data_IF_371166410374
#
_entry.id   IF_371166410374
#
_cell.length_a   1.000
_cell.length_b   1.000
_cell.length_c   1.000
_cell.angle_alpha   90.00
_cell.angle_beta   90.00
_cell.angle_gamma   90.00
#
_symmetry.space_group_name_H-M   'P 1'
#
loop_
_entity.id
_entity.type
_entity.pdbx_description
1 polymer ?
#
# COMPACT_ATOMS: atom_id res chain seq x y z
N UNK A 1 -18.22 18.06 -2.48
CA UNK A 1 -16.81 17.46 -3.39
C UNK A 1 -16.65 16.31 -2.58
N UNK A 2 -16.83 15.04 -2.46
CA UNK A 2 -17.01 13.32 -2.36
C UNK A 2 -16.30 13.26 -1.59
N UNK A 3 -16.46 12.62 -0.28
CA UNK A 3 -15.60 12.05 0.89
C UNK A 3 -14.58 11.53 0.66
N UNK A 4 -13.25 11.41 0.86
CA UNK A 4 -11.99 10.87 0.66
C UNK A 4 -12.16 9.38 1.10
N UNK A 5 -13.13 8.96 2.33
CA UNK A 5 -13.52 8.18 2.91
C UNK A 5 -14.40 7.36 1.60
N UNK A 6 -15.72 7.74 1.04
CA UNK A 6 -16.81 6.95 0.27
C UNK A 6 -15.87 6.75 -1.47
N UNK A 7 -14.35 7.20 -1.69
CA UNK A 7 -14.02 7.22 -2.59
C UNK A 7 -12.72 5.87 -2.53
N UNK A 8 -12.84 5.88 -1.52
CA UNK A 8 -11.55 4.67 -1.09
C UNK A 8 -12.19 3.37 -0.41
N UNK A 9 -13.57 4.00 -0.05
CA UNK A 9 -14.08 2.16 0.08
C UNK A 9 -14.14 0.94 -0.60
N UNK A 10 -14.08 0.76 -2.00
CA UNK A 10 -14.04 -0.16 -2.75
C UNK A 10 -12.56 -0.47 -2.79
N UNK A 11 -11.77 0.04 -2.76
CA UNK A 11 -10.52 -0.26 -2.86
C UNK A 11 -9.35 -0.63 -1.05
N UNK A 12 -10.64 -0.56 0.19
CA UNK A 12 -9.64 -0.66 1.34
C UNK A 12 -9.73 -2.10 1.76
N UNK A 13 -8.96 -2.63 1.99
CA UNK A 13 -8.66 -4.09 2.44
C UNK A 13 -8.66 -3.96 4.17
N UNK A 14 -8.56 -2.83 4.93
CA UNK A 14 -8.29 -2.80 6.53
C UNK A 14 -8.15 -1.25 6.81
N UNK A 15 -8.64 -0.63 7.59
CA UNK A 15 -9.12 0.99 8.43
C UNK A 15 -8.36 0.72 9.93
N UNK A 16 -7.70 1.54 10.35
CA UNK A 16 -7.74 2.03 11.38
C UNK A 16 -7.57 2.67 12.12
N UNK A 17 -7.69 3.98 12.95
CA UNK A 17 -7.35 4.57 13.54
C UNK A 17 -6.41 5.47 14.45
N UNK A 18 -5.09 6.67 14.50
CA UNK A 18 -4.25 6.55 15.12
C UNK A 18 -4.58 8.34 15.32
N UNK A 19 -4.42 8.58 16.56
CA UNK A 19 -4.31 10.39 16.69
C UNK A 19 -5.20 10.80 15.81
N UNK A 20 -6.58 10.96 15.84
CA UNK A 20 -7.98 11.26 15.25
C UNK A 20 -7.70 11.17 13.69
N UNK A 21 -6.49 10.62 13.30
CA UNK A 21 -7.20 10.22 11.64
C UNK A 21 -6.61 8.86 11.01
N UNK A 22 -7.25 8.40 9.65
CA UNK A 22 -8.17 7.09 9.84
C UNK A 22 -6.98 7.00 9.09
N UNK A 23 -6.40 5.46 8.92
CA UNK A 23 -5.83 5.27 7.85
C UNK A 23 -5.91 4.05 7.29
N UNK A 24 -6.25 4.00 5.77
CA UNK A 24 -6.30 3.10 4.92
C UNK A 24 -5.51 2.22 4.55
N UNK A 25 -5.36 0.89 4.60
CA UNK A 25 -4.80 -0.39 3.95
C UNK A 25 -5.33 -0.45 2.84
N UNK A 26 -5.07 -0.01 1.75
CA UNK A 26 -5.30 -0.68 -0.18
C UNK A 26 -5.61 -2.36 -0.33
N UNK A 27 -6.33 -2.98 -0.95
CA UNK A 27 -6.50 -4.15 -1.46
C UNK A 27 -5.20 -4.34 -2.32
N UNK A 28 -4.46 -3.34 -3.04
CA UNK A 28 -3.61 -3.78 -3.76
C UNK A 28 -3.11 -2.12 -4.07
N UNK A 29 -1.60 -2.34 -5.25
CA UNK A 29 -1.02 -1.01 -5.82
C UNK A 29 -2.39 -0.09 -6.48
N UNK A 30 -2.44 1.33 -5.90
CA UNK A 30 -3.13 2.03 -6.65
C UNK A 30 -2.35 3.16 -7.54
N UNK A 31 -2.83 3.91 -8.40
CA UNK A 31 -2.55 5.11 -8.89
C UNK A 31 -3.06 6.34 -8.44
N UNK A 32 -2.68 7.51 -7.74
CA UNK A 32 -4.02 8.55 -7.49
C UNK A 32 -3.67 9.77 -8.06
N UNK A 33 -4.72 10.14 -9.27
CA UNK A 33 -4.80 11.63 -9.52
C UNK A 33 -4.96 12.14 -8.47
N UNK A 34 -4.20 13.52 -7.84
CA UNK A 34 -4.64 15.08 -7.08
C UNK A 34 -4.03 16.06 -7.84
N UNK A 35 -5.22 16.66 -8.40
CA UNK A 35 -5.14 17.41 -8.84
C UNK A 35 -4.81 17.58 -10.71
N UNK A 36 -3.31 18.23 -10.95
CA UNK A 36 -2.92 17.95 -12.52
C UNK A 36 -1.99 16.75 -12.09
N UNK A 37 -1.87 16.51 -10.81
CA UNK A 37 -0.62 15.01 -11.03
C UNK A 37 -0.97 13.78 -10.87
N UNK A 38 0.04 12.67 -11.75
CA UNK A 38 -0.46 11.39 -10.38
C UNK A 38 0.64 11.09 -9.61
N UNK A 39 -0.20 10.07 -8.78
CA UNK A 39 0.97 9.61 -7.97
C UNK A 39 1.03 8.03 -7.65
N UNK A 40 2.10 7.40 -7.87
CA UNK A 40 2.22 5.89 -8.51
C UNK A 40 2.13 4.96 -7.33
N UNK A 41 1.74 4.02 -6.97
CA UNK A 41 1.83 2.71 -6.41
C UNK A 41 1.62 2.73 -5.04
N UNK A 42 0.46 3.50 -4.93
CA UNK A 42 0.15 3.60 -3.33
C UNK A 42 -0.80 2.38 -2.59
N UNK A 43 -0.47 2.02 -1.54
CA UNK A 43 -1.20 1.09 -0.91
C UNK A 43 -1.83 1.44 0.89
N UNK A 44 -0.94 2.74 1.11
CA UNK A 44 -1.44 3.18 2.37
C UNK A 44 -2.38 4.78 1.72
N UNK A 45 -3.30 4.99 2.56
CA UNK A 45 -3.75 5.74 2.76
C UNK A 45 -4.11 6.57 3.67
N UNK A 46 -3.12 8.13 4.49
CA UNK A 46 -4.24 8.33 5.59
C UNK A 46 -4.85 9.42 5.69
N UNK A 47 -6.44 9.86 6.02
CA UNK A 47 -7.01 10.83 6.40
C UNK A 47 -7.12 11.34 7.46
N UNK A 48 -6.36 12.73 7.86
CA UNK A 48 -6.69 13.27 9.08
C UNK A 48 -7.87 14.70 8.77
N UNK A 49 -7.73 15.21 9.78
CA UNK A 49 -8.87 16.28 9.78
C UNK A 49 -8.42 17.43 8.73
N UNK A 50 -6.92 17.80 8.06
CA UNK A 50 -6.76 19.06 7.31
C UNK A 50 -6.04 18.55 6.00
N UNK A 51 -5.79 17.12 6.01
CA UNK A 51 -4.71 16.49 5.32
C UNK A 51 -5.09 14.77 4.78
N UNK A 52 -4.72 15.00 3.58
CA UNK A 52 -4.60 13.32 2.95
C UNK A 52 -2.98 13.20 2.78
N UNK A 53 -2.57 11.78 2.91
CA UNK A 53 -0.96 11.45 2.91
C UNK A 53 -1.17 10.78 2.49
N UNK A 54 -0.69 9.93 1.20
CA UNK A 54 -0.32 8.77 -0.08
C UNK A 54 0.76 8.54 0.42
N UNK A 55 0.95 6.94 0.50
CA UNK A 55 2.34 6.03 1.01
C UNK A 55 2.36 5.52 -0.21
N UNK A 56 3.76 5.08 -0.58
CA UNK A 56 4.22 4.38 -1.83
C UNK A 56 5.54 3.74 -0.97
N UNK A 57 4.86 2.42 -1.65
CA UNK A 57 6.34 1.14 -1.60
C UNK A 57 7.76 1.66 -1.31
N UNK A 58 7.97 3.07 -2.10
CA UNK A 58 9.47 3.52 -1.94
C UNK A 58 9.85 4.37 -1.36
N UNK A 59 8.87 4.61 -0.28
CA UNK A 59 9.27 4.81 0.89
C UNK A 59 8.96 6.57 0.82
N UNK A 60 8.39 6.99 -0.16
CA UNK A 60 7.82 8.13 -0.79
C UNK A 60 6.58 8.26 0.30
N UNK A 61 6.48 9.81 0.70
CA UNK A 61 5.18 10.02 1.12
C UNK A 61 4.43 11.95 0.56
N UNK A 62 3.47 11.64 0.08
CA UNK A 62 2.95 12.58 -0.20
C UNK A 62 1.80 13.17 0.44
N UNK A 63 1.65 14.44 0.76
CA UNK A 63 0.73 15.28 1.74
C UNK A 63 0.14 16.29 1.30
N UNK A 64 -1.25 16.22 1.26
CA UNK A 64 -1.75 17.44 0.55
C UNK A 64 -2.40 17.62 1.75
N UNK A 65 -2.67 19.32 1.62
CA UNK A 65 -3.87 20.04 2.41
C UNK A 65 -5.44 19.54 2.01
N UNK A 66 -6.43 19.41 2.29
CA UNK A 66 -7.69 19.03 2.17
C UNK A 66 -8.08 19.99 1.18
N UNK A 67 -8.04 21.38 1.71
CA UNK A 67 -8.05 23.06 1.58
C UNK A 67 -7.79 22.75 -0.26
N UNK A 68 -6.57 22.33 -1.08
CA UNK A 68 -5.67 22.02 -1.94
C UNK A 68 -6.19 21.37 -2.60
N UNK A 69 -7.18 20.23 -2.42
CA UNK A 69 -7.48 19.20 -3.34
C UNK A 69 -8.99 19.76 -4.14
N UNK A 70 -8.63 19.78 -5.87
CA UNK A 70 -9.71 20.41 -6.02
C UNK A 70 -10.43 19.53 -7.14
N UNK A 71 -9.49 17.88 -7.60
CA UNK A 71 -9.65 17.22 -8.06
C UNK A 71 -9.19 15.25 -7.28
N UNK A 72 -9.63 14.47 -7.21
CA UNK A 72 -9.17 13.57 -6.60
C UNK A 72 -9.67 12.19 -7.33
N UNK A 73 -8.74 11.06 -7.66
CA UNK A 73 -9.17 9.83 -8.08
C UNK A 73 -8.40 8.96 -7.87
N UNK A 74 -9.12 7.43 -7.83
CA UNK A 74 -8.24 6.46 -7.48
C UNK A 74 -8.36 5.98 -9.05
N UNK A 75 -7.00 5.32 -9.48
CA UNK A 75 -7.14 4.11 -10.60
C UNK A 75 -6.27 3.32 -9.92
N UNK A 76 -6.77 2.13 -10.38
CA UNK A 76 -6.48 0.95 -10.32
C UNK A 76 -5.82 0.41 -11.01
N UNK A 77 -4.11 0.03 -10.80
CA UNK A 77 -2.85 -0.07 -11.30
C UNK A 77 -3.16 -2.13 -11.45
N UNK A 78 -3.42 -2.32 -12.57
CA UNK A 78 -3.49 -3.69 -12.61
C UNK A 78 -2.20 -4.53 -12.98
N UNK A 79 -1.23 -4.56 -12.08
CA UNK A 79 -0.28 -5.59 -12.28
C UNK A 79 -0.73 -7.02 -11.64
N UNK A 80 -1.22 -7.43 -12.42
CA UNK A 80 -1.36 -8.74 -12.64
C UNK A 80 -0.27 -9.61 -12.37
N UNK A 81 0.72 -9.29 -12.52
CA UNK A 81 2.17 -9.67 -12.55
C UNK A 81 3.42 -9.75 -11.09
N UNK A 82 2.68 -9.17 -9.81
CA UNK A 82 3.88 -9.07 -9.07
C UNK A 82 3.33 -9.86 -7.50
N UNK A 83 2.10 -9.85 -7.74
CA UNK A 83 1.81 -11.05 -6.19
C UNK A 83 2.12 -12.05 -6.95
N UNK A 84 2.24 -12.91 -7.41
CA UNK A 84 3.08 -14.14 -8.09
C UNK A 84 4.54 -14.27 -8.43
N UNK A 85 5.13 -13.32 -8.25
CA UNK A 85 6.28 -12.79 -7.89
C UNK A 85 6.62 -12.70 -6.41
N UNK A 86 5.66 -11.78 -5.53
CA UNK A 86 5.92 -11.97 -4.37
C UNK A 86 5.93 -13.26 -3.34
N UNK A 87 4.39 -14.01 -4.15
CA UNK A 87 4.49 -15.12 -3.59
C UNK A 87 5.69 -16.26 -3.91
N UNK A 88 6.16 -15.86 -4.57
CA UNK A 88 7.51 -16.77 -5.40
C UNK A 88 8.99 -16.53 -4.77
N UNK A 89 9.04 -15.53 -4.04
CA UNK A 89 10.14 -14.95 -3.63
C UNK A 89 9.60 -15.23 -1.99
N UNK A 90 8.62 -14.93 -1.84
CA UNK A 90 8.34 -15.69 -0.10
C UNK A 90 8.21 -17.17 -0.22
N UNK A 91 7.97 -17.70 -1.11
CA UNK A 91 8.44 -19.12 -0.90
C UNK A 91 10.00 -19.63 -1.08
N UNK A 92 10.52 -18.86 -2.08
CA UNK A 92 12.24 -19.14 -2.20
C UNK A 92 12.98 -18.86 -0.86
N UNK A 93 12.46 -17.93 0.02
CA UNK A 93 12.82 -17.46 1.49
C UNK A 93 12.60 -18.58 2.47
N UNK A 94 11.55 -18.90 2.03
CA UNK A 94 10.99 -20.28 3.45
C UNK A 94 11.88 -21.34 3.42
N UNK A 95 11.73 -21.64 2.06
CA UNK A 95 12.81 -22.81 0.96
C UNK A 95 14.36 -22.40 1.57
N UNK A 96 14.97 -21.66 1.16
CA UNK A 96 16.35 -21.10 1.95
C UNK A 96 16.57 -21.64 3.65
N UNK A 97 15.78 -20.89 4.27
CA UNK A 97 15.79 -20.86 5.74
C UNK A 97 15.93 -22.75 6.34
N UNK A 98 14.87 -22.93 5.66
CA UNK A 98 14.53 -24.96 5.85
C UNK A 98 15.93 -25.76 5.25
N UNK A 99 16.33 -25.26 4.00
CA UNK A 99 17.56 -26.15 3.61
C UNK A 99 18.86 -25.51 4.65
N UNK A 100 19.28 -24.57 5.14
CA UNK A 100 19.93 -23.97 5.94
C UNK A 100 20.12 -24.65 7.25
N UNK A 101 19.15 -25.01 7.42
CA UNK A 101 18.66 -25.45 8.90
C UNK A 101 18.59 -27.61 8.80
N UNK A 102 18.08 -27.80 7.88
CA UNK A 102 18.77 -29.25 7.46
C UNK A 102 20.16 -29.82 7.38
N UNK A 103 20.82 -28.72 6.53
CA UNK A 103 22.25 -28.82 6.46
C UNK A 103 23.31 -29.19 7.57
N UNK A 104 22.71 -27.97 8.44
CA UNK A 104 23.19 -27.36 10.14
C UNK A 104 23.38 -29.10 10.71
N UNK A 105 21.93 -29.08 10.57
CA UNK A 105 21.68 -30.51 11.36
C UNK A 105 22.39 -31.58 10.54
N UNK A 106 22.42 -31.89 9.64
CA UNK A 106 23.25 -33.03 8.93
C UNK A 106 24.65 -32.97 9.18
N UNK A 107 25.44 -31.78 9.11
CA UNK A 107 26.84 -31.35 9.72
C UNK A 107 27.30 -31.24 11.37
N UNK A 108 25.76 -31.55 11.90
CA UNK A 108 26.47 -31.70 13.39
C UNK A 108 26.05 -33.31 13.78
N UNK A 109 26.12 -34.16 12.63
CA UNK A 109 25.97 -36.03 12.73
C UNK A 109 26.94 -36.19 12.25
#
# INVERSE_FOLDING_TARGET
>A
MISPDELLKPNVSTTFVRNGSKIYILKNFYDFSVNDDIYYSINMVEVGNSNIILYSLNRRRYVFSLDSISFFKVHYRYEKVKLNLIRYLLYMGIYSVAMTRILSFVARL
#
